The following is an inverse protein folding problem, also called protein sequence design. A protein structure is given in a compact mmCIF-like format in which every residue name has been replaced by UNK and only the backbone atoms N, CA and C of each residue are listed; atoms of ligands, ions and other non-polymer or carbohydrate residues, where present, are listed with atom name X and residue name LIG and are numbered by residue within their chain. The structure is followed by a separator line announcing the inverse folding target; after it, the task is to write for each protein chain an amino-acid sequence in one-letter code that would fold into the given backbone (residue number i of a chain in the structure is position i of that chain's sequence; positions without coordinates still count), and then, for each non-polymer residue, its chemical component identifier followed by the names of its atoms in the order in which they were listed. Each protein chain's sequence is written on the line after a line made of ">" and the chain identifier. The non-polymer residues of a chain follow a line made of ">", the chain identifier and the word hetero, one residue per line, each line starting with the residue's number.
data_IF_506721592312
#
_entry.id   IF_506721592312
#
_cell.length_a   1.000
_cell.length_b   1.000
_cell.length_c   1.000
_cell.angle_alpha   90.00
_cell.angle_beta   90.00
_cell.angle_gamma   90.00
#
_symmetry.space_group_name_H-M   'P 1'
#
loop_
_entity.id
_entity.type
_entity.pdbx_description
1 polymer ?
#
# COMPACT_ATOMS: atom_id res chain seq x y z
N UNK A 1 13.79 -8.11 -6.68
CA UNK A 1 13.26 -6.62 -7.53
C UNK A 1 12.69 -7.31 -8.95
N UNK A 2 12.76 -7.48 -9.61
CA UNK A 2 11.88 -8.12 -11.01
C UNK A 2 10.87 -8.83 -11.10
N UNK A 3 10.61 -9.50 -9.58
CA UNK A 3 9.95 -10.33 -9.16
C UNK A 3 8.77 -9.68 -8.86
N UNK A 4 8.95 -8.91 -7.73
CA UNK A 4 8.29 -7.99 -6.83
C UNK A 4 7.20 -6.87 -8.04
N UNK A 5 7.50 -6.74 -9.35
CA UNK A 5 6.61 -5.63 -9.73
C UNK A 5 5.41 -6.15 -9.93
N UNK A 6 5.42 -7.71 -11.27
CA UNK A 6 4.52 -8.50 -11.47
C UNK A 6 3.77 -8.81 -10.35
N UNK A 7 4.09 -9.48 -8.92
CA UNK A 7 3.61 -9.95 -8.13
C UNK A 7 2.73 -8.85 -7.55
N UNK A 8 3.22 -7.52 -7.27
CA UNK A 8 2.24 -6.37 -6.75
C UNK A 8 1.19 -6.04 -7.39
N UNK A 9 1.79 -5.88 -8.79
CA UNK A 9 0.92 -5.69 -9.68
C UNK A 9 -0.67 -6.73 -9.68
N UNK A 10 0.13 -7.92 -9.75
CA UNK A 10 -1.81 -9.14 -9.58
C UNK A 10 -1.79 -9.01 -8.13
N UNK A 11 -1.61 -8.45 -7.06
CA UNK A 11 -2.25 -8.23 -5.61
C UNK A 11 -2.62 -7.36 -5.90
N UNK A 12 -2.30 -5.65 -6.25
CA UNK A 12 -3.29 -4.61 -6.72
C UNK A 12 -4.75 -4.64 -7.08
N UNK A 13 -4.66 -5.76 -8.57
CA UNK A 13 -5.63 -6.17 -9.06
C UNK A 13 -6.59 -6.79 -8.36
N UNK A 14 -6.39 -7.56 -7.40
CA UNK A 14 -6.86 -8.69 -6.61
C UNK A 14 -8.11 -7.62 -5.45
N UNK A 15 -7.22 -6.88 -4.94
CA UNK A 15 -7.17 -6.02 -4.21
C UNK A 15 -8.72 -5.31 -4.91
N UNK A 16 -8.16 -4.60 -5.70
CA UNK A 16 -8.85 -3.83 -6.87
C UNK A 16 -10.79 -4.27 -7.01
N UNK A 17 -10.06 -5.89 -7.48
CA UNK A 17 -11.53 -5.99 -8.17
C UNK A 17 -12.71 -6.77 -6.37
N UNK A 18 -11.89 -6.78 -5.41
CA UNK A 18 -12.53 -7.08 -3.94
C UNK A 18 -13.32 -5.82 -3.49
N UNK A 19 -12.82 -4.63 -3.19
CA UNK A 19 -12.91 -3.18 -2.53
C UNK A 19 -13.88 -2.34 -3.68
N UNK A 20 -13.72 -2.44 -4.82
CA UNK A 20 -14.42 -1.56 -5.91
C UNK A 20 -15.70 -2.05 -5.84
N UNK A 21 -16.55 -3.31 -5.88
CA UNK A 21 -17.78 -3.25 -5.85
C UNK A 21 -18.06 -3.43 -4.39
N UNK A 22 -17.24 -3.57 -3.28
CA UNK A 22 -17.92 -3.35 -1.93
C UNK A 22 -18.21 -1.94 -1.73
N UNK A 23 -17.40 -0.88 -2.60
CA UNK A 23 -17.50 0.84 -1.72
C UNK A 23 -18.95 1.19 -2.80
N UNK A 24 -19.54 0.25 -3.68
CA UNK A 24 -20.78 0.89 -4.67
C UNK A 24 -20.16 1.59 -5.46
N UNK A 25 -18.94 2.45 -6.16
CA UNK A 25 -18.81 3.08 -7.03
C UNK A 25 -19.57 3.17 -8.11
N UNK A 26 -19.64 4.47 -9.01
CA UNK A 26 -20.16 4.49 -10.19
C UNK A 26 -19.58 4.18 -11.09
N UNK A 27 -19.31 2.98 -11.60
CA UNK A 27 -18.29 2.52 -13.19
C UNK A 27 -18.40 3.79 -13.47
N UNK A 28 -16.91 4.56 -13.21
CA UNK A 28 -15.98 5.19 -14.93
C UNK A 28 -14.62 4.94 -14.53
N UNK A 29 -14.36 4.76 -16.16
CA UNK A 29 -12.79 3.88 -16.28
C UNK A 29 -11.67 4.85 -15.94
N UNK A 30 -11.53 6.23 -15.47
CA UNK A 30 -10.85 7.05 -15.09
C UNK A 30 -10.69 7.01 -13.92
N UNK A 31 -11.83 6.68 -12.90
CA UNK A 31 -11.70 6.74 -11.51
C UNK A 31 -11.14 5.13 -11.13
N UNK A 32 -11.55 4.08 -12.34
CA UNK A 32 -11.36 2.89 -11.83
C UNK A 32 -9.74 2.93 -12.15
N UNK A 33 -8.79 3.43 -13.03
CA UNK A 33 -7.62 4.06 -13.25
C UNK A 33 -6.95 3.97 -11.94
N UNK A 34 -7.17 5.78 -11.92
CA UNK A 34 -6.92 6.22 -10.65
C UNK A 34 -7.30 6.01 -9.47
N UNK A 35 -7.76 5.09 -9.18
CA UNK A 35 -7.65 3.77 -7.96
C UNK A 35 -6.79 2.86 -7.92
N UNK A 36 -6.86 2.16 -9.04
CA UNK A 36 -5.96 1.01 -9.32
C UNK A 36 -4.13 1.80 -9.45
N UNK A 37 -3.94 2.45 -9.86
CA UNK A 37 -3.05 3.32 -9.79
C UNK A 37 -2.47 3.49 -8.61
N UNK A 38 -3.48 4.32 -7.52
CA UNK A 38 -3.15 4.39 -6.22
C UNK A 38 -2.55 3.49 -5.13
N UNK A 39 -3.41 2.39 -5.65
CA UNK A 39 -3.26 0.91 -4.33
C UNK A 39 -1.53 0.15 -5.15
N UNK A 40 -1.59 0.47 -6.20
CA UNK A 40 -0.63 0.11 -6.72
C UNK A 40 0.85 0.62 -6.32
N UNK A 41 0.92 2.12 -5.92
CA UNK A 41 1.67 3.04 -5.40
C UNK A 41 1.78 2.71 -4.08
N UNK A 42 1.00 2.67 -3.52
CA UNK A 42 0.90 2.37 -2.10
C UNK A 42 1.45 1.18 -1.62
N UNK A 43 1.31 0.37 -2.37
CA UNK A 43 1.85 -1.85 -2.33
C UNK A 43 3.26 -1.53 -2.40
N UNK A 44 3.72 -0.82 -3.72
CA UNK A 44 5.32 -0.36 -3.77
C UNK A 44 5.79 0.29 -3.06
N UNK A 45 5.15 1.21 -2.67
CA UNK A 45 6.05 2.01 -1.56
C UNK A 45 6.25 1.55 0.04
N UNK A 46 5.20 0.52 0.18
CA UNK A 46 5.44 -0.59 1.42
C UNK A 46 6.31 -1.14 1.58
N UNK A 47 6.60 -1.79 0.20
CA UNK A 47 7.36 -3.12 -0.44
C UNK A 47 8.82 -2.54 -0.37
N UNK A 48 9.18 -1.45 -1.17
CA UNK A 48 10.40 -0.89 -0.90
C UNK A 48 10.70 -0.11 0.26
N UNK A 49 10.32 0.42 1.57
CA UNK A 49 10.17 0.62 2.54
C UNK A 49 10.76 -0.43 3.74
N UNK A 50 9.72 -1.57 3.32
CA UNK A 50 10.00 -2.93 4.30
C UNK A 50 11.42 -3.61 3.55
N UNK A 51 11.58 -3.56 2.32
CA UNK A 51 13.34 -4.06 2.07
C UNK A 51 14.49 -3.07 2.57
N UNK A 52 13.89 -1.87 2.49
CA UNK A 52 14.89 -0.38 3.73
C UNK A 52 15.24 -0.95 4.93
N UNK A 53 13.97 -1.56 5.64
CA UNK A 53 13.94 -1.61 7.23
C UNK A 53 14.49 -2.93 7.06
N UNK A 54 14.78 -3.99 6.82
CA UNK A 54 15.84 -5.17 6.53
C UNK A 54 17.04 -4.95 6.54
N UNK A 55 17.28 -4.11 5.53
CA UNK A 55 18.47 -4.18 5.19
C UNK A 55 19.09 -3.36 6.50
N UNK A 56 18.63 -2.63 7.12
CA UNK A 56 18.94 -1.48 8.36
C UNK A 56 19.37 -2.09 9.52
N UNK A 57 18.79 -3.67 9.99
CA UNK A 57 18.68 -4.46 10.99
C UNK A 57 19.21 -5.37 10.76
N UNK A 58 19.74 -5.91 12.30
CA UNK A 58 20.10 -7.34 11.80
C UNK A 58 18.92 -8.64 12.72
N UNK A 59 18.65 -7.73 12.75
CA UNK A 59 17.51 -8.83 13.09
C UNK A 59 15.76 -8.73 12.96
N UNK A 60 15.10 -9.78 12.06
CA UNK A 60 13.39 -9.49 11.87
C UNK A 60 12.69 -9.10 12.54
N UNK A 61 12.87 -9.42 14.27
CA UNK A 61 11.78 -9.02 14.71
C UNK A 61 11.79 -7.61 14.73
N UNK A 62 12.72 -6.58 14.77
CA UNK A 62 13.31 -5.69 14.90
C UNK A 62 12.43 -4.46 13.96
N UNK A 63 12.85 -5.37 12.50
CA UNK A 63 12.23 -4.56 11.21
C UNK A 63 11.03 -4.81 11.13
N UNK A 64 10.25 -6.19 11.50
CA UNK A 64 8.54 -6.01 11.88
C UNK A 64 7.86 -4.82 12.41
N UNK A 65 8.43 -4.81 13.43
CA UNK A 65 8.07 -3.83 14.36
C UNK A 65 8.36 -2.17 13.96
N UNK A 66 9.45 -1.95 13.30
CA UNK A 66 9.99 -0.91 12.60
C UNK A 66 9.13 -0.30 11.16
N UNK A 67 8.56 -1.32 10.83
CA UNK A 67 7.65 -1.29 9.52
C UNK A 67 6.10 -0.74 9.94
N UNK A 68 6.04 -1.79 10.87
CA UNK A 68 4.40 -1.15 11.16
C UNK A 68 4.69 -0.16 12.22
N UNK A 69 5.63 0.58 12.76
CA UNK A 69 5.13 2.34 12.90
C UNK A 69 5.29 2.93 11.63
N UNK A 70 6.21 2.96 10.93
CA UNK A 70 6.37 3.72 9.84
C UNK A 70 5.24 3.12 8.94
N UNK A 71 4.19 2.31 9.16
CA UNK A 71 2.82 2.17 8.09
C UNK A 71 1.91 2.73 8.96
N UNK A 72 2.05 2.99 10.33
CA UNK A 72 0.86 3.50 11.27
C UNK A 72 1.24 5.15 11.15
N UNK A 73 2.23 5.92 10.89
CA UNK A 73 3.15 7.03 11.05
C UNK A 73 2.36 7.35 9.40
N UNK A 74 2.42 6.64 8.19
CA UNK A 74 1.87 7.25 6.74
C UNK A 74 0.40 7.03 6.36
N UNK A 75 -0.31 6.09 7.19
CA UNK A 75 -1.23 6.26 7.82
C UNK A 75 -2.12 7.49 8.14
N UNK A 76 -1.64 7.52 9.61
CA UNK A 76 -1.85 9.21 9.90
C UNK A 76 -1.28 10.56 9.17
N UNK A 77 -0.12 10.43 8.66
CA UNK A 77 -0.19 11.55 7.81
C UNK A 77 -1.38 12.08 6.10
N UNK A 78 -2.12 10.38 5.95
CA UNK A 78 -2.67 10.11 4.66
C UNK A 78 -4.25 10.70 5.16
N UNK A 79 -4.44 11.63 6.20
CA UNK A 79 -5.54 12.07 6.68
C UNK A 79 -6.73 11.57 7.33
N UNK A 80 -6.60 10.22 7.38
CA UNK A 80 -7.70 9.12 7.66
C UNK A 80 -7.69 9.32 9.30
N UNK A 81 -6.88 9.27 10.07
CA UNK A 81 -6.76 9.48 11.66
C UNK A 81 -6.98 10.63 12.27
N UNK A 82 -6.20 11.33 11.49
CA UNK A 82 -6.28 13.36 12.01
C UNK A 82 -7.63 14.15 11.10
N UNK A 83 -8.52 14.18 11.71
CA UNK A 83 -10.02 14.83 10.71
C UNK A 83 -8.85 16.66 11.13
N UNK A 84 -8.56 16.77 9.90
CA UNK A 84 -8.67 18.44 9.68
C UNK A 84 -9.53 19.25 9.58
N UNK A 85 -10.11 19.31 10.88
CA UNK A 85 -11.32 19.95 10.98
C UNK A 85 -12.67 19.20 10.44
#
# INVERSE_FOLDING_TARGET
>A
VAIEIPCALIQAVTCWIITYPSVGYYWSAYKIFWYIFSIFCMLLYSSYLGMLVVSLTPNAQIAAILQSVFNTLLTLFAGFLIPGK
#
